data_IF_298723436308
#
_entry.id   IF_298723436308
#
_cell.length_a   1.000
_cell.length_b   1.000
_cell.length_c   1.000
_cell.angle_alpha   90.00
_cell.angle_beta   90.00
_cell.angle_gamma   90.00
#
_symmetry.space_group_name_H-M   'P 1'
#
loop_
_entity.id
_entity.type
_entity.pdbx_description
1 polymer ?
#
# COMPACT_ATOMS: atom_id res chain seq x y z
N UNK A 1 39.14 15.69 -0.14
CA UNK A 1 37.81 15.81 -0.30
C UNK A 1 36.34 14.59 -0.54
N UNK A 2 36.01 14.47 -0.55
CA UNK A 2 35.09 13.64 -0.14
C UNK A 2 33.45 14.28 -0.02
N UNK A 3 32.85 14.60 -1.16
CA UNK A 3 31.70 15.37 -1.01
C UNK A 3 30.92 14.11 -1.01
N UNK A 4 30.00 13.74 -0.03
CA UNK A 4 29.31 12.62 0.39
C UNK A 4 27.92 12.86 -0.31
N UNK A 5 27.10 12.24 -1.28
CA UNK A 5 25.92 12.79 -2.08
C UNK A 5 24.96 12.94 -1.09
N UNK A 6 24.71 14.36 -1.08
CA UNK A 6 23.33 15.14 -0.80
C UNK A 6 22.04 14.38 -0.95
N UNK A 7 21.93 14.03 -2.53
CA UNK A 7 21.15 13.02 -3.08
C UNK A 7 19.67 12.06 -1.95
N UNK A 8 20.30 11.30 -0.85
CA UNK A 8 19.83 10.34 -0.35
C UNK A 8 19.27 11.01 0.81
N UNK A 9 19.81 11.97 1.37
CA UNK A 9 18.87 12.97 2.72
C UNK A 9 17.57 13.92 1.83
N UNK A 10 17.89 14.28 0.90
CA UNK A 10 16.98 15.39 0.37
C UNK A 10 15.80 14.16 -0.25
N UNK A 11 16.09 12.88 -0.32
CA UNK A 11 15.04 12.10 -1.05
C UNK A 11 14.22 11.61 0.11
N UNK A 12 14.96 11.40 1.57
CA UNK A 12 14.04 11.39 2.56
C UNK A 12 13.41 12.09 3.87
N UNK A 13 13.79 13.82 3.20
CA UNK A 13 13.34 14.26 3.85
C UNK A 13 12.31 14.63 2.73
N UNK A 14 11.90 14.50 1.54
CA UNK A 14 10.86 15.08 1.19
C UNK A 14 9.97 13.98 1.33
N UNK A 15 9.81 12.74 1.21
CA UNK A 15 9.35 11.26 1.49
C UNK A 15 8.74 11.11 2.74
N UNK A 16 9.68 11.56 3.84
CA UNK A 16 8.80 12.24 5.16
C UNK A 16 8.15 13.02 5.18
N UNK A 17 8.03 14.06 4.06
CA UNK A 17 7.40 15.35 4.23
C UNK A 17 6.04 15.07 3.34
N UNK A 18 6.27 14.21 2.18
CA UNK A 18 4.64 14.01 1.70
C UNK A 18 4.26 12.96 2.42
N UNK A 19 4.68 12.02 2.99
CA UNK A 19 4.25 11.54 4.25
C UNK A 19 3.25 11.87 5.00
N UNK A 20 4.03 12.82 5.58
CA UNK A 20 3.75 13.63 6.81
C UNK A 20 2.36 14.86 6.39
N UNK A 21 2.70 15.53 5.07
CA UNK A 21 1.65 16.27 4.04
C UNK A 21 0.02 15.14 4.11
N UNK A 22 0.51 14.28 3.51
CA UNK A 22 -0.80 12.92 3.45
C UNK A 22 -1.17 12.85 4.76
N UNK A 23 -0.44 12.18 5.96
CA UNK A 23 -0.85 12.25 7.09
C UNK A 23 -1.80 13.06 7.90
N UNK A 24 -0.83 14.90 7.45
CA UNK A 24 -1.55 15.69 8.07
C UNK A 24 -3.22 15.93 8.80
N UNK A 25 -3.90 15.66 7.75
CA UNK A 25 -5.24 15.67 8.53
C UNK A 25 -5.59 14.88 9.30
N UNK A 26 -4.95 13.74 9.20
CA UNK A 26 -5.22 12.41 10.06
C UNK A 26 -4.31 12.27 11.63
N UNK A 27 -3.61 13.34 11.89
CA UNK A 27 -2.52 13.54 12.80
C UNK A 27 -3.31 14.49 13.60
N UNK A 28 -4.19 15.52 13.54
CA UNK A 28 -4.71 16.97 14.06
C UNK A 28 -6.10 16.54 14.39
N UNK A 29 -6.54 15.74 13.34
CA UNK A 29 -8.05 15.45 13.94
C UNK A 29 -7.82 13.54 14.38
N UNK A 30 -8.32 13.02 15.68
CA UNK A 30 -8.04 11.89 16.25
C UNK A 30 -9.23 11.02 14.55
N UNK A 31 -8.94 10.25 14.02
CA UNK A 31 -9.71 9.38 13.09
C UNK A 31 -10.63 8.59 13.89
N UNK A 32 -11.37 8.86 14.65
CA UNK A 32 -12.33 7.84 15.97
C UNK A 32 -12.52 6.16 15.21
N UNK A 33 -11.99 6.15 13.79
CA UNK A 33 -12.84 4.66 12.89
C UNK A 33 -10.82 4.42 12.47
N UNK A 34 -9.96 5.24 13.18
CA UNK A 34 -8.74 4.27 12.76
C UNK A 34 -8.49 3.10 13.08
N UNK A 35 -8.79 1.91 12.21
CA UNK A 35 -8.65 0.73 12.40
C UNK A 35 -7.04 0.44 13.40
N UNK A 36 -7.31 -0.76 14.33
CA UNK A 36 -5.96 -1.20 15.38
C UNK A 36 -4.72 -1.49 14.55
N UNK A 37 -3.88 -1.15 14.00
CA UNK A 37 -2.96 -1.64 13.47
C UNK A 37 -3.12 -3.13 13.12
N UNK A 38 -3.28 -3.85 12.17
CA UNK A 38 -3.29 -4.98 11.60
C UNK A 38 -2.10 -5.68 11.12
N UNK A 39 -1.38 -6.33 12.18
CA UNK A 39 0.00 -7.28 11.26
C UNK A 39 -0.39 -8.03 10.28
N UNK A 40 0.10 -8.34 9.09
CA UNK A 40 0.35 -9.31 7.96
C UNK A 40 1.75 -9.75 7.82
N UNK A 41 1.66 -10.72 7.51
CA UNK A 41 3.34 -11.86 7.56
C UNK A 41 2.84 -11.95 5.59
N UNK A 42 4.31 -12.12 5.51
CA UNK A 42 4.19 -12.95 3.99
C UNK A 42 3.55 -14.49 4.42
N UNK A 43 2.33 -14.28 3.18
CA UNK A 43 1.60 -15.23 2.83
C UNK A 43 2.02 -15.92 1.32
N UNK A 44 2.90 -16.69 0.94
CA UNK A 44 3.48 -17.09 -0.29
C UNK A 44 2.32 -17.68 -1.45
N UNK A 45 2.09 -17.13 -2.41
CA UNK A 45 0.88 -17.46 -3.05
C UNK A 45 -0.67 -16.99 -3.14
N UNK A 46 -0.72 -16.19 -2.09
CA UNK A 46 -2.21 -15.64 -1.60
C UNK A 46 -1.71 -14.06 -2.14
N UNK A 47 -3.04 -13.53 -2.60
CA UNK A 47 -3.31 -12.03 -2.81
C UNK A 47 -4.45 -11.89 -1.89
N UNK A 48 -4.00 -10.48 -1.60
CA UNK A 48 -4.88 -9.77 -0.54
C UNK A 48 -5.69 -8.83 -0.98
N UNK A 49 -6.87 -7.77 -0.77
CA UNK A 49 -7.22 -7.08 -0.46
C UNK A 49 -8.38 -6.65 0.65
N UNK A 50 -8.49 -5.58 1.16
CA UNK A 50 -9.30 -4.99 2.53
C UNK A 50 -11.04 -5.02 2.01
N UNK A 51 -10.79 -4.94 0.53
CA UNK A 51 -12.80 -5.22 0.66
C UNK A 51 -12.47 -5.09 -1.55
N UNK A 52 -13.46 -5.55 -1.52
CA UNK A 52 -13.95 -5.45 -3.00
C UNK A 52 -14.87 -4.69 -3.44
N UNK A 53 -15.71 -4.26 -2.65
CA UNK A 53 -16.94 -3.35 -2.61
C UNK A 53 -16.91 -2.41 -3.21
N UNK A 54 -17.28 -1.88 -4.41
CA UNK A 54 -17.18 -0.59 -5.32
C UNK A 54 -17.16 0.90 -4.74
N UNK A 55 -18.71 0.33 -3.77
CA UNK A 55 -18.72 1.82 -2.92
C UNK A 55 -17.84 2.21 -1.59
N UNK A 56 -16.97 1.27 -1.19
CA UNK A 56 -15.58 1.69 -0.18
C UNK A 56 -14.40 2.54 -1.17
N UNK A 57 -15.42 3.81 -1.36
CA UNK A 57 -14.27 4.79 -1.81
C UNK A 57 -13.71 5.79 -1.07
N UNK A 58 -14.61 5.89 0.55
CA UNK A 58 -14.40 6.54 1.83
C UNK A 58 -13.17 6.16 2.42
N UNK A 59 -12.29 5.16 1.82
CA UNK A 59 -11.17 4.81 2.88
C UNK A 59 -9.97 4.28 2.02
N UNK A 60 -8.64 4.30 2.55
CA UNK A 60 -7.70 4.14 2.61
C UNK A 60 -6.38 3.43 3.77
N UNK A 61 -5.78 2.79 3.07
CA UNK A 61 -5.05 1.90 3.88
C UNK A 61 -3.45 2.77 3.91
N UNK A 62 -2.84 2.60 4.94
CA UNK A 62 -1.57 3.03 4.89
C UNK A 62 -0.99 1.57 5.27
N UNK A 63 0.02 0.92 4.56
CA UNK A 63 1.16 -0.32 5.18
C UNK A 63 2.10 0.76 5.75
N UNK A 64 3.25 0.01 6.81
CA UNK A 64 4.22 0.28 6.91
C UNK A 64 4.84 -0.95 6.81
N UNK A 65 6.01 -0.64 5.61
CA UNK A 65 6.63 -2.26 5.58
C UNK A 65 7.83 -2.07 6.56
N UNK A 66 8.30 -3.49 7.11
CA UNK A 66 9.72 -4.08 7.33
C UNK A 66 10.80 -4.17 6.36
N UNK A 67 11.95 -3.18 7.00
CA UNK A 67 13.12 -3.73 6.08
C UNK A 67 13.35 -5.40 5.55
N UNK A 68 13.89 -5.27 3.94
CA UNK A 68 13.74 -6.48 3.20
C UNK A 68 12.56 -6.81 2.86
N UNK A 69 11.11 -6.22 3.02
CA UNK A 69 9.98 -7.40 2.27
C UNK A 69 10.24 -7.00 1.29
N UNK A 70 9.16 -7.87 0.06
CA UNK A 70 9.06 -8.42 -1.37
C UNK A 70 7.77 -8.51 -1.26
N UNK A 71 7.24 -7.35 -1.73
CA UNK A 71 5.67 -7.44 -2.19
C UNK A 71 5.29 -6.66 -3.42
N UNK A 72 3.84 -7.63 -3.99
CA UNK A 72 3.51 -7.51 -5.40
C UNK A 72 2.46 -6.47 -5.28
N UNK A 73 2.18 -5.38 -6.07
CA UNK A 73 1.04 -4.89 -5.90
C UNK A 73 0.86 -4.70 -7.32
N UNK A 74 -0.96 -5.43 -7.53
CA UNK A 74 -1.48 -5.42 -9.15
C UNK A 74 -2.60 -3.72 -8.95
N UNK A 75 -1.28 -3.41 -10.27
CA UNK A 75 -1.60 -2.27 -10.84
C UNK A 75 -3.15 -1.97 -11.12
N UNK A 76 -4.04 -1.42 -11.02
CA UNK A 76 -5.16 -0.73 -11.23
C UNK A 76 -6.41 -2.35 -11.14
N UNK A 77 -5.76 -2.77 -9.52
CA UNK A 77 -7.02 -3.46 -9.32
C UNK A 77 -7.88 -3.18 -8.09
N UNK A 78 -7.46 -1.77 -8.02
CA UNK A 78 -8.43 -0.52 -7.14
C UNK A 78 -10.00 -0.29 -8.02
N UNK A 79 -9.53 -0.37 -9.26
CA UNK A 79 -10.64 0.45 -10.38
C UNK A 79 -11.40 -0.81 -11.28
N UNK A 80 -10.87 -1.87 -10.88
CA UNK A 80 -11.67 -3.49 -11.60
C UNK A 80 -12.50 -4.18 -10.75
N UNK A 81 -13.85 -4.33 -11.21
CA UNK A 81 -14.58 -5.75 -10.56
C UNK A 81 -13.97 -6.90 -10.34
N UNK A 82 -13.01 -6.97 -8.81
CA UNK A 82 -12.69 -8.14 -8.37
C UNK A 82 -13.89 -8.82 -7.42
N UNK A 83 -13.51 -10.13 -7.84
CA UNK A 83 -13.92 -10.85 -6.46
C UNK A 83 -12.85 -11.60 -5.35
N UNK A 84 -13.75 -11.28 -4.22
CA UNK A 84 -12.53 -12.25 -3.28
C UNK A 84 -13.35 -12.95 -2.03
N UNK A 85 -12.84 -14.01 -1.43
CA UNK A 85 -13.42 -14.78 -0.94
C UNK A 85 -12.84 -14.43 1.00
N UNK A 86 -13.58 -14.41 1.72
CA UNK A 86 -12.89 -13.84 3.21
C UNK A 86 -11.83 -15.09 3.66
N UNK A 87 -10.69 -14.81 3.85
CA UNK A 87 -9.54 -15.35 4.48
C UNK A 87 -9.85 -15.20 6.10
N UNK A 88 -8.65 -16.33 6.34
CA UNK A 88 -8.55 -16.24 8.01
C UNK A 88 -8.11 -15.33 9.01
N UNK A 89 -7.16 -14.17 7.60
CA UNK A 89 -6.39 -13.39 8.30
C UNK A 89 -7.26 -11.66 8.06
N UNK A 90 -8.71 -11.78 7.78
CA UNK A 90 -9.71 -10.67 7.48
C UNK A 90 -9.87 -10.50 6.37
N UNK A 91 -8.74 -10.40 5.50
CA UNK A 91 -8.90 -10.17 4.44
C UNK A 91 -9.70 -10.32 3.45
N UNK A 92 -9.75 -10.01 2.28
CA UNK A 92 -10.20 -11.07 0.91
C UNK A 92 -8.91 -11.36 0.40
N UNK A 93 -8.96 -12.77 -0.04
CA UNK A 93 -8.28 -13.19 -0.86
C UNK A 93 -9.09 -13.40 -2.45
N UNK A 94 -7.83 -12.74 -3.32
CA UNK A 94 -8.63 -12.66 -4.61
C UNK A 94 -7.55 -13.33 -5.37
N UNK A 95 -8.81 -14.47 -6.23
CA UNK A 95 -7.79 -15.36 -7.37
C UNK A 95 -6.59 -14.85 -8.36
N UNK A 96 -5.47 -15.04 -8.58
CA UNK A 96 -5.39 -14.65 -9.67
C UNK A 96 -5.84 -14.68 -11.00
N UNK A 97 -6.91 -15.90 -11.13
CA UNK A 97 -7.15 -15.97 -12.27
C UNK A 97 -8.07 -15.02 -12.80
N UNK A 98 -8.71 -14.12 -11.50
CA UNK A 98 -9.44 -12.75 -11.56
C UNK A 98 -8.89 -11.48 -11.80
N UNK A 99 -7.38 -11.44 -11.64
CA UNK A 99 -6.68 -10.23 -11.49
C UNK A 99 -6.11 -10.49 -12.96
N UNK A 100 -5.98 -11.55 -13.87
CA UNK A 100 -5.66 -12.11 -14.65
C UNK A 100 -6.61 -11.41 -15.87
N UNK A 101 -8.09 -11.67 -15.64
CA UNK A 101 -9.30 -11.08 -16.33
C UNK A 101 -9.22 -9.78 -16.72
N UNK A 102 -9.06 -9.51 -15.45
CA UNK A 102 -9.39 -8.00 -15.30
C UNK A 102 -8.28 -6.96 -16.06
N UNK A 103 -6.66 -7.70 -16.39
CA UNK A 103 -5.62 -6.94 -16.90
C UNK A 103 -4.72 -6.15 -15.90
N UNK A 104 -5.44 -6.83 -14.74
CA UNK A 104 -3.72 -6.09 -13.55
C UNK A 104 -2.85 -6.58 -13.81
N UNK A 105 -2.02 -5.54 -13.83
CA UNK A 105 -0.56 -6.07 -14.11
C UNK A 105 0.14 -5.95 -12.60
N UNK A 106 1.16 -6.94 -12.00
CA UNK A 106 1.90 -6.93 -11.04
C UNK A 106 2.91 -6.42 -11.02
N UNK A 107 3.34 -5.34 -10.50
CA UNK A 107 4.47 -4.58 -9.74
C UNK A 107 5.06 -5.10 -8.56
N UNK A 108 6.79 -5.54 -9.06
CA UNK A 108 7.06 -6.06 -7.74
C UNK A 108 8.18 -5.00 -7.26
N UNK A 109 7.75 -4.96 -5.67
CA UNK A 109 8.50 -3.73 -5.14
C UNK A 109 9.45 -4.60 -3.75
N UNK A 110 10.51 -4.27 -3.72
CA UNK A 110 11.22 -4.77 -2.66
C UNK A 110 11.87 -3.36 -1.96
N UNK A 111 11.65 -3.26 -0.77
CA UNK A 111 11.65 -2.62 0.25
C UNK A 111 12.92 -2.79 1.25
N UNK A 112 13.97 -2.20 0.38
CA UNK A 112 15.70 -2.66 1.04
C UNK A 112 15.78 -2.04 2.52
N UNK A 113 15.44 -0.77 2.56
CA UNK A 113 15.75 0.14 3.89
C UNK A 113 14.82 -0.14 4.89
N UNK A 114 13.45 -0.64 4.70
CA UNK A 114 12.55 -0.44 5.71
C UNK A 114 11.88 0.67 5.94
N UNK A 115 10.69 1.01 6.94
CA UNK A 115 9.82 2.18 6.76
C UNK A 115 9.35 2.84 5.76
N UNK A 116 9.11 2.03 4.95
CA UNK A 116 8.60 2.70 3.61
C UNK A 116 7.23 2.61 3.69
N UNK A 117 6.63 4.06 4.10
CA UNK A 117 5.21 3.60 3.68
C UNK A 117 5.12 3.30 2.09
N UNK A 118 3.60 2.62 2.12
CA UNK A 118 2.94 2.88 1.06
C UNK A 118 1.45 3.21 1.34
N UNK A 119 0.63 4.19 0.35
CA UNK A 119 -0.64 4.80 0.91
C UNK A 119 -1.45 3.87 -0.50
N UNK A 120 -2.01 3.16 -0.13
CA UNK A 120 -3.10 2.45 -1.20
C UNK A 120 -4.56 2.33 -0.97
N UNK A 121 -5.57 2.20 -1.93
CA UNK A 121 -6.76 2.42 -1.92
C UNK A 121 -7.20 1.19 -1.18
N UNK A 122 -8.44 0.96 -0.44
CA UNK A 122 -8.96 0.15 0.25
C UNK A 122 -9.31 -1.66 -0.71
N UNK A 123 -9.47 -1.49 -1.74
CA UNK A 123 -9.64 -2.52 -3.04
C UNK A 123 -8.26 -2.74 -3.33
N UNK A 124 -7.19 -2.25 -2.85
CA UNK A 124 -5.57 -2.14 -4.00
C UNK A 124 -5.37 -3.71 -3.57
N UNK A 125 -5.01 -4.53 -4.37
CA UNK A 125 -4.48 -5.99 -4.26
C UNK A 125 -3.29 -5.90 -4.18
N UNK A 126 -2.84 -6.88 -3.07
CA UNK A 126 -1.36 -6.87 -2.85
C UNK A 126 -0.90 -8.44 -2.11
N UNK A 127 0.12 -8.41 -2.80
CA UNK A 127 0.52 -9.69 -2.22
C UNK A 127 1.76 -9.81 -1.37
N UNK A 128 2.40 -9.98 -0.26
CA UNK A 128 3.45 -10.31 0.38
C UNK A 128 4.50 -11.26 0.41
N UNK A 129 5.61 -11.05 -0.44
CA UNK A 129 6.09 -12.63 -0.97
C UNK A 129 7.37 -12.88 0.53
N UNK A 130 8.08 -11.46 0.89
CA UNK A 130 8.83 -11.99 2.15
C UNK A 130 8.33 -10.70 3.15
N UNK A 131 8.54 -11.12 4.29
CA UNK A 131 8.28 -9.81 5.40
C UNK A 131 7.35 -9.54 6.15
N UNK A 132 7.07 -8.52 7.03
CA UNK A 132 5.58 -7.96 7.12
C UNK A 132 4.89 -6.41 7.20
N UNK A 133 4.24 -6.36 7.28
CA UNK A 133 3.39 -5.02 7.24
C UNK A 133 2.82 -4.85 8.45
N UNK A 134 2.50 -3.55 9.12
CA UNK A 134 1.36 -3.03 10.14
C UNK A 134 0.95 -2.30 8.62
N UNK A 135 -0.92 -2.56 8.84
CA UNK A 135 -1.43 -1.78 7.91
C UNK A 135 -2.69 -1.01 9.08
N UNK A 136 -2.80 0.46 8.52
CA UNK A 136 -3.97 1.42 9.40
C UNK A 136 -4.94 1.50 8.39
N UNK A 137 -6.37 1.29 8.41
CA UNK A 137 -7.21 1.85 7.37
C UNK A 137 -7.46 3.14 8.29
N UNK A 138 -7.69 4.25 7.28
CA UNK A 138 -8.47 5.13 7.38
C UNK A 138 -9.15 5.72 6.57
N UNK A 139 -10.06 6.65 7.29
CA UNK A 139 -11.13 6.76 6.12
C UNK A 139 -10.21 8.72 5.71
N UNK A 140 -10.85 8.47 4.39
CA UNK A 140 -10.28 9.53 3.32
C UNK A 140 -10.94 10.62 3.59
N UNK A 141 -10.27 11.85 3.57
CA UNK A 141 -11.19 13.28 3.77
C UNK A 141 -12.32 13.30 2.27
N UNK A 142 -13.30 13.98 2.39
CA UNK A 142 -14.04 13.94 1.84
C UNK A 142 -13.60 14.97 0.08
N UNK A 143 -12.90 15.66 0.30
CA UNK A 143 -11.86 16.85 -0.31
C UNK A 143 -11.48 15.40 -1.26
N UNK A 144 -10.91 14.33 -1.38
CA UNK A 144 -10.30 13.61 -1.55
C UNK A 144 -10.68 12.44 -2.67
N UNK A 145 -11.67 12.49 -2.68
CA UNK A 145 -12.62 11.19 -3.25
C UNK A 145 -12.84 11.62 -4.88
N UNK A 146 -12.43 12.90 -5.48
CA UNK A 146 -11.94 13.19 -6.88
C UNK A 146 -10.35 12.70 -7.04
N UNK A 147 -9.68 12.31 -6.36
CA UNK A 147 -8.40 12.46 -6.33
C UNK A 147 -8.56 10.46 -6.84
N UNK A 148 -8.32 9.87 -7.80
CA UNK A 148 -7.84 8.93 -8.09
C UNK A 148 -6.11 8.42 -7.94
N UNK A 149 -5.34 9.23 -7.80
CA UNK A 149 -3.82 8.90 -7.65
C UNK A 149 -3.26 8.74 -6.45
N UNK A 150 -3.86 8.14 -5.33
CA UNK A 150 -3.93 7.72 -3.98
C UNK A 150 -2.54 6.74 -3.69
N UNK A 151 -2.05 6.28 -5.19
CA UNK A 151 -1.13 4.68 -5.00
C UNK A 151 -0.03 5.47 -4.82
N UNK A 152 0.65 5.58 -3.70
CA UNK A 152 2.11 5.86 -3.40
C UNK A 152 2.57 4.40 -2.90
N UNK A 153 2.95 3.77 -3.96
CA UNK A 153 4.10 2.93 -4.34
C UNK A 153 5.46 3.27 -4.12
N UNK A 154 6.34 2.84 -3.24
CA UNK A 154 8.09 3.33 -2.97
C UNK A 154 8.42 2.37 -4.30
N UNK A 155 9.18 3.29 -4.97
CA UNK A 155 9.68 2.96 -6.32
C UNK A 155 10.50 2.11 -6.38
N UNK A 156 10.64 0.91 -6.44
CA UNK A 156 11.47 -0.14 -6.13
C UNK A 156 12.90 0.59 -6.97
N UNK A 157 13.90 0.11 -6.20
CA UNK A 157 15.55 0.42 -6.87
C UNK A 157 15.33 -0.45 -8.06
N UNK A 158 15.65 0.32 -8.97
CA UNK A 158 15.76 -0.49 -10.62
C UNK A 158 17.20 -0.82 -10.24
N UNK A 159 17.32 -2.40 -9.81
CA UNK A 159 18.66 -3.08 -9.91
C UNK A 159 19.14 -3.22 -11.45
N UNK A 160 19.79 -2.31 -11.94
CA UNK A 160 20.57 -2.71 -13.16
C UNK A 160 21.34 -3.55 -12.39
N UNK A 161 21.47 -4.79 -13.49
CA UNK A 161 21.82 -5.68 -13.71
C UNK A 161 22.22 -5.97 -15.25
#
# INVERSE_FOLDING_TARGET
MYVAPKTKELYHSNLAQRIRSILRPYLNNPNQQACRPLPFSSDPGHIFAFSVDPNREDRIVIHMWSAGSHVVFYDTSHKKPLCGVLAANGLLEIPLASLRKNDCKPIEVRMDKGGSSAILHYRYAFQIKTGFTNAYGLEAPMSWYWRTEFITIPRASRGLY
#
